data_IF_862152945069
#
_entry.id   IF_862152945069
#
_cell.length_a   1.000
_cell.length_b   1.000
_cell.length_c   1.000
_cell.angle_alpha   90.00
_cell.angle_beta   90.00
_cell.angle_gamma   90.00
#
_symmetry.space_group_name_H-M   'P 1'
#
loop_
_entity.id
_entity.type
_entity.pdbx_description
1 polymer ?
#
# COMPACT_ATOMS: atom_id res chain seq x y z
N UNK A 1 11.14 -56.48 6.71
CA UNK A 1 11.85 -55.17 7.86
C UNK A 1 12.92 -54.22 6.94
N UNK A 2 13.33 -55.41 6.22
CA UNK A 2 14.43 -54.45 5.05
C UNK A 2 13.93 -53.69 4.14
N UNK A 3 13.04 -53.52 3.63
CA UNK A 3 12.13 -52.33 2.92
C UNK A 3 11.73 -51.25 4.02
N UNK A 4 11.63 -51.14 5.16
CA UNK A 4 11.98 -49.53 5.92
C UNK A 4 12.69 -49.14 5.71
N UNK A 5 13.88 -49.94 6.06
CA UNK A 5 15.38 -48.99 6.42
C UNK A 5 15.55 -48.75 4.52
N UNK A 6 15.55 -49.45 3.19
CA UNK A 6 15.73 -48.30 2.47
C UNK A 6 15.01 -47.44 1.99
N UNK A 7 13.55 -47.18 2.67
CA UNK A 7 12.74 -45.81 2.29
C UNK A 7 13.08 -45.23 3.30
N UNK A 8 14.14 -45.03 4.44
CA UNK A 8 14.40 -44.19 5.55
C UNK A 8 15.40 -43.38 4.73
N UNK A 9 16.56 -44.64 4.30
CA UNK A 9 17.08 -43.61 3.48
C UNK A 9 17.50 -43.02 2.27
N UNK A 10 16.24 -43.12 1.67
CA UNK A 10 15.89 -42.64 0.68
C UNK A 10 15.47 -40.99 1.05
N UNK A 11 14.60 -41.19 2.29
CA UNK A 11 14.05 -40.21 3.17
C UNK A 11 15.24 -38.58 3.69
N UNK A 12 16.16 -39.41 4.17
CA UNK A 12 17.36 -39.27 4.69
C UNK A 12 18.07 -38.45 3.79
N UNK A 13 18.31 -39.26 2.41
CA UNK A 13 19.03 -38.30 1.31
C UNK A 13 18.19 -37.36 0.37
N UNK A 14 16.93 -37.03 0.77
CA UNK A 14 16.59 -36.47 0.02
C UNK A 14 16.23 -34.99 1.28
N UNK A 15 16.21 -34.91 2.41
CA UNK A 15 16.29 -34.26 3.80
C UNK A 15 17.90 -33.59 4.00
N UNK A 16 19.12 -34.30 3.34
CA UNK A 16 20.26 -34.08 3.24
C UNK A 16 19.86 -33.16 1.92
N UNK A 17 19.68 -33.58 1.03
CA UNK A 17 19.96 -32.39 -0.09
C UNK A 17 19.09 -31.40 -0.45
N UNK A 18 17.81 -31.33 0.28
CA UNK A 18 17.04 -30.30 1.07
C UNK A 18 17.69 -29.22 1.86
N UNK A 19 18.39 -29.76 2.82
CA UNK A 19 19.63 -28.58 3.70
C UNK A 19 20.41 -28.04 2.97
N UNK A 20 21.26 -28.95 2.02
CA UNK A 20 22.08 -28.61 1.27
C UNK A 20 21.84 -27.38 0.33
N UNK A 21 20.59 -27.43 -0.25
CA UNK A 21 19.69 -26.42 -1.28
C UNK A 21 19.37 -25.28 -0.63
N UNK A 22 19.20 -25.21 0.68
CA UNK A 22 19.14 -23.92 1.52
C UNK A 22 20.52 -23.24 1.88
N UNK A 23 21.51 -23.48 1.61
CA UNK A 23 22.37 -22.55 1.18
C UNK A 23 23.15 -21.84 0.21
N UNK A 24 23.29 -23.03 -1.14
CA UNK A 24 24.03 -23.03 -2.14
C UNK A 24 23.16 -21.75 -2.78
N UNK A 25 23.87 -20.87 -3.55
CA UNK A 25 23.27 -19.86 -4.03
C UNK A 25 23.42 -20.07 -5.54
N UNK A 26 22.40 -21.01 -6.77
CA UNK A 26 23.04 -20.99 -8.10
C UNK A 26 23.17 -20.01 -8.72
N UNK A 27 22.31 -18.89 -8.87
CA UNK A 27 21.99 -17.99 -9.63
C UNK A 27 22.98 -16.75 -9.12
N UNK A 28 23.72 -16.40 -9.69
CA UNK A 28 24.39 -14.99 -9.16
C UNK A 28 25.02 -14.21 -9.71
N UNK A 29 24.82 -12.65 -9.88
CA UNK A 29 24.52 -12.10 -10.83
C UNK A 29 26.12 -11.31 -10.08
N UNK A 30 27.03 -10.77 -11.00
CA UNK A 30 28.15 -9.81 -10.78
C UNK A 30 28.30 -8.56 -11.45
N UNK A 31 28.34 -7.42 -10.71
CA UNK A 31 28.67 -6.17 -11.92
C UNK A 31 29.70 -5.55 -11.30
N UNK A 32 30.84 -5.44 -12.16
CA UNK A 32 32.03 -4.96 -12.12
C UNK A 32 31.79 -3.36 -12.72
N UNK A 33 31.57 -2.01 -11.86
CA UNK A 33 31.45 -1.35 -12.38
C UNK A 33 32.91 -0.04 -12.87
N UNK A 34 32.61 0.58 -13.59
CA UNK A 34 33.73 1.25 -14.30
C UNK A 34 35.41 0.63 -14.98
N UNK A 35 34.68 -0.29 -15.38
CA UNK A 35 35.73 -0.77 -16.04
C UNK A 35 36.91 -0.52 -16.98
N UNK A 36 36.55 0.73 -17.64
CA UNK A 36 37.45 1.54 -18.10
C UNK A 36 38.23 1.91 -17.38
N UNK A 37 37.87 2.20 -15.89
CA UNK A 37 39.18 2.85 -15.06
C UNK A 37 40.08 1.82 -14.28
N UNK A 38 40.02 0.48 -14.76
CA UNK A 38 41.30 -0.66 -14.31
C UNK A 38 42.34 -0.92 -15.22
N UNK A 39 43.12 -2.44 -14.85
CA UNK A 39 43.60 -2.42 -16.12
C UNK A 39 42.89 -3.17 -16.91
N UNK A 40 42.88 -3.71 -18.46
CA UNK A 40 42.59 -4.28 -18.98
C UNK A 40 42.37 -6.01 -18.84
N UNK A 41 41.32 -5.95 -18.32
CA UNK A 41 40.76 -7.74 -17.89
C UNK A 41 39.76 -8.01 -19.22
N UNK A 42 40.22 -8.93 -19.95
CA UNK A 42 39.80 -9.68 -20.89
C UNK A 42 38.50 -10.73 -20.65
N UNK A 43 37.40 -11.01 -20.98
CA UNK A 43 36.04 -11.46 -20.66
C UNK A 43 36.61 -13.14 -20.97
N UNK A 44 37.89 -13.57 -21.25
CA UNK A 44 38.08 -15.07 -20.80
C UNK A 44 38.64 -15.24 -19.83
N UNK A 45 39.63 -14.25 -18.88
CA UNK A 45 40.38 -14.33 -18.13
C UNK A 45 39.17 -14.27 -16.97
N UNK A 46 37.77 -13.27 -16.48
CA UNK A 46 37.21 -13.34 -15.78
C UNK A 46 36.19 -14.90 -16.05
N UNK A 47 36.44 -15.28 -17.53
CA UNK A 47 35.24 -16.64 -17.14
C UNK A 47 35.79 -17.76 -16.29
N UNK A 48 37.65 -17.34 -17.01
CA UNK A 48 38.96 -18.35 -16.25
C UNK A 48 38.56 -18.32 -14.63
N UNK A 49 38.81 -17.36 -13.89
CA UNK A 49 38.66 -16.95 -12.80
C UNK A 49 37.39 -17.43 -11.70
N UNK A 50 36.09 -17.15 -12.44
CA UNK A 50 34.85 -17.73 -12.04
C UNK A 50 34.71 -19.29 -11.77
N UNK A 51 35.41 -19.38 -13.10
CA UNK A 51 35.28 -21.55 -12.99
C UNK A 51 35.89 -22.20 -12.07
N UNK A 52 37.50 -21.24 -11.89
CA UNK A 52 38.49 -21.58 -11.04
C UNK A 52 37.65 -21.36 -9.40
N UNK A 53 36.90 -21.07 -9.20
CA UNK A 53 36.08 -20.45 -8.30
C UNK A 53 34.94 -21.09 -7.65
N UNK A 54 33.94 -21.71 -8.70
CA UNK A 54 33.08 -22.29 -8.82
C UNK A 54 32.79 -23.54 -9.60
N UNK A 55 32.14 -24.51 -9.42
CA UNK A 55 31.53 -25.22 -10.34
C UNK A 55 30.71 -24.72 -10.73
N UNK A 56 30.90 -24.37 -12.17
CA UNK A 56 29.94 -23.67 -12.89
C UNK A 56 29.35 -24.35 -13.98
N UNK A 57 28.01 -24.88 -14.54
CA UNK A 57 27.35 -25.03 -15.17
C UNK A 57 27.35 -24.21 -16.77
N UNK A 58 27.06 -22.83 -16.36
CA UNK A 58 26.82 -22.07 -17.34
C UNK A 58 27.61 -20.03 -16.64
N UNK A 59 27.97 -19.35 -17.36
CA UNK A 59 28.00 -17.85 -17.44
C UNK A 59 28.23 -17.22 -18.97
N UNK A 60 27.64 -16.18 -18.46
CA UNK A 60 27.01 -15.41 -18.93
C UNK A 60 27.88 -14.03 -18.88
N UNK A 61 28.41 -12.90 -20.11
CA UNK A 61 29.45 -11.95 -19.85
C UNK A 61 28.34 -10.88 -20.83
N UNK A 62 27.81 -9.69 -20.17
CA UNK A 62 27.49 -8.86 -21.12
C UNK A 62 28.60 -7.07 -20.73
N UNK A 63 28.47 -6.52 -21.65
CA UNK A 63 29.19 -5.02 -21.90
C UNK A 63 28.03 -4.36 -21.72
N UNK A 64 27.75 -3.39 -20.58
CA UNK A 64 27.12 -2.33 -21.21
C UNK A 64 28.16 -1.12 -20.73
N UNK A 65 27.53 -0.25 -21.54
CA UNK A 65 28.32 1.51 -21.79
C UNK A 65 27.06 2.22 -21.53
N UNK A 66 26.96 2.71 -20.20
CA UNK A 66 26.27 4.17 -20.13
C UNK A 66 26.41 5.44 -21.02
N UNK A 67 26.10 5.77 -21.76
CA UNK A 67 26.35 7.29 -22.24
C UNK A 67 25.82 8.18 -20.96
N UNK A 68 26.36 8.65 -20.55
CA UNK A 68 26.34 10.30 -20.15
C UNK A 68 25.23 11.19 -20.60
N UNK A 69 24.09 10.71 -19.71
CA UNK A 69 23.23 11.77 -19.63
C UNK A 69 23.53 12.77 -18.21
N UNK A 70 23.30 14.28 -18.85
CA UNK A 70 24.18 14.88 -18.36
C UNK A 70 23.63 14.79 -16.12
N UNK A 71 25.12 14.48 -15.48
CA UNK A 71 24.91 14.20 -14.05
C UNK A 71 25.52 12.69 -13.92
N UNK A 72 25.51 11.76 -14.85
CA UNK A 72 25.57 10.63 -14.16
C UNK A 72 27.09 9.74 -14.89
N UNK A 73 27.68 9.45 -14.21
CA UNK A 73 28.65 9.01 -14.01
C UNK A 73 28.71 7.75 -15.20
N UNK A 74 29.07 8.27 -16.76
CA UNK A 74 29.55 7.20 -18.02
C UNK A 74 30.63 6.38 -17.51
N UNK A 75 30.28 5.02 -17.53
CA UNK A 75 30.94 3.94 -17.16
C UNK A 75 30.76 2.69 -18.07
N UNK A 76 31.72 1.97 -18.45
CA UNK A 76 31.98 0.25 -19.06
C UNK A 76 31.54 -0.07 -17.59
N UNK A 77 30.72 -1.31 -17.63
CA UNK A 77 29.96 -2.46 -16.95
C UNK A 77 30.29 -3.49 -17.04
N UNK A 78 30.90 -4.57 -16.47
CA UNK A 78 30.64 -5.79 -17.05
C UNK A 78 29.28 -6.67 -15.88
N UNK A 79 28.51 -7.21 -17.30
CA UNK A 79 27.74 -8.15 -15.72
C UNK A 79 28.16 -9.64 -16.43
N UNK A 80 27.98 -9.90 -15.32
CA UNK A 80 28.33 -11.75 -15.28
C UNK A 80 27.62 -12.13 -14.52
N UNK A 81 26.54 -13.34 -15.36
CA UNK A 81 25.75 -14.10 -14.68
C UNK A 81 26.26 -15.35 -14.67
N UNK A 82 26.49 -16.32 -13.58
CA UNK A 82 27.00 -17.36 -13.12
C UNK A 82 25.78 -17.70 -12.20
N UNK A 83 25.87 -19.41 -12.59
CA UNK A 83 25.24 -20.77 -12.76
C UNK A 83 25.93 -21.67 -11.95
N UNK A 84 26.18 -21.28 -10.76
CA UNK A 84 26.68 -22.21 -9.88
C UNK A 84 26.21 -23.32 -9.52
N UNK A 85 27.16 -24.52 -8.98
CA UNK A 85 26.49 -25.20 -8.56
C UNK A 85 26.71 -25.52 -7.22
N UNK A 86 27.40 -25.01 -6.43
CA UNK A 86 28.24 -25.49 -5.08
C UNK A 86 29.08 -23.52 -4.34
N UNK A 87 28.67 -22.92 -5.15
CA UNK A 87 28.44 -21.21 -4.16
C UNK A 87 27.29 -20.92 -2.79
N UNK A 88 28.38 -21.19 -1.82
CA UNK A 88 27.67 -20.85 -0.32
C UNK A 88 27.01 -19.43 0.01
N UNK A 89 26.06 -19.10 0.53
CA UNK A 89 25.80 -18.35 0.64
C UNK A 89 26.91 -16.90 1.68
N UNK A 90 27.63 -18.36 2.70
CA UNK A 90 28.09 -17.48 3.77
C UNK A 90 29.55 -16.82 3.31
N UNK A 91 30.02 -17.72 2.29
CA UNK A 91 31.52 -17.00 1.43
C UNK A 91 31.11 -16.29 0.05
N UNK A 92 30.25 -16.77 -0.33
CA UNK A 92 30.17 -16.04 -1.75
C UNK A 92 30.35 -14.61 -1.74
N UNK A 93 30.51 -13.81 -1.10
CA UNK A 93 30.81 -12.25 -1.01
C UNK A 93 32.21 -12.15 -0.56
N UNK A 94 32.94 -13.07 -0.01
CA UNK A 94 33.95 -12.70 0.07
C UNK A 94 34.63 -13.23 -0.58
N UNK A 95 34.64 -14.46 -1.16
CA UNK A 95 34.82 -15.15 -2.44
C UNK A 95 35.48 -14.60 -3.46
N UNK A 96 34.23 -13.99 -4.01
CA UNK A 96 34.06 -12.81 -5.47
C UNK A 96 35.11 -11.62 -5.28
N UNK A 97 34.42 -11.18 -3.92
CA UNK A 97 35.36 -9.97 -4.07
C UNK A 97 36.91 -10.74 -4.11
N UNK A 98 37.67 -11.17 -3.40
CA UNK A 98 38.97 -11.27 -3.65
C UNK A 98 39.26 -12.09 -5.67
N UNK A 99 38.49 -12.35 -5.98
CA UNK A 99 38.44 -12.77 -7.82
C UNK A 99 38.77 -11.80 -8.43
N UNK A 100 38.51 -10.68 -7.61
CA UNK A 100 38.71 -9.38 -8.46
C UNK A 100 39.20 -7.87 -7.65
N UNK A 101 40.47 -8.39 -7.38
CA UNK A 101 41.46 -7.57 -6.34
C UNK A 101 41.41 -6.11 -7.50
N UNK A 102 41.22 -5.44 -8.42
CA UNK A 102 41.47 -4.40 -9.24
C UNK A 102 40.04 -3.75 -8.83
N UNK A 103 39.31 -4.44 -8.53
CA UNK A 103 37.84 -3.47 -8.34
C UNK A 103 37.77 -3.76 -6.43
N UNK A 104 38.03 -2.22 -6.22
CA UNK A 104 37.70 -2.20 -4.66
C UNK A 104 36.53 -1.78 -4.38
N UNK A 105 36.11 -2.46 -2.80
CA UNK A 105 35.06 -1.88 -2.36
C UNK A 105 33.68 -1.83 -2.60
N UNK A 106 32.92 -1.00 -3.01
CA UNK A 106 31.31 -0.38 -3.95
C UNK A 106 31.67 -1.13 -5.27
N UNK A 107 32.55 -0.69 -6.18
CA UNK A 107 33.02 -1.55 -7.55
C UNK A 107 32.53 -2.76 -7.88
N UNK A 108 31.95 -3.54 -6.84
CA UNK A 108 31.64 -5.43 -7.10
C UNK A 108 30.61 -5.16 -6.83
N UNK A 109 29.71 -5.09 -7.47
CA UNK A 109 28.14 -5.30 -7.07
C UNK A 109 27.74 -7.05 -7.05
N UNK A 110 27.36 -7.34 -5.95
CA UNK A 110 26.67 -9.00 -6.23
C UNK A 110 25.43 -8.99 -5.51
N UNK A 111 24.31 -9.63 -6.30
CA UNK A 111 22.94 -10.11 -6.40
C UNK A 111 23.07 -11.18 -6.58
N UNK A 112 22.20 -12.42 -6.00
CA UNK A 112 21.21 -13.30 -6.15
C UNK A 112 20.02 -13.11 -6.55
N UNK A 113 19.85 -14.32 -7.50
CA UNK A 113 18.62 -14.39 -8.34
C UNK A 113 17.80 -15.67 -8.00
N UNK A 114 16.49 -16.15 -7.84
CA UNK A 114 15.93 -17.19 -8.21
C UNK A 114 15.12 -17.83 -9.25
N UNK A 115 16.37 -17.78 -10.41
CA UNK A 115 16.19 -17.97 -11.18
C UNK A 115 16.96 -17.62 -12.58
N UNK A 116 17.48 -18.61 -13.42
CA UNK A 116 18.72 -18.11 -14.59
C UNK A 116 18.24 -17.59 -15.54
N UNK A 117 16.89 -17.78 -15.74
CA UNK A 117 16.28 -16.59 -16.42
C UNK A 117 15.53 -15.12 -15.90
N UNK A 118 16.03 -14.93 -14.95
CA UNK A 118 16.11 -13.64 -14.31
C UNK A 118 17.30 -12.63 -14.40
N UNK A 119 18.40 -13.55 -14.29
CA UNK A 119 20.04 -13.09 -14.98
C UNK A 119 19.88 -12.81 -16.57
N UNK A 120 19.56 -13.89 -17.17
CA UNK A 120 19.86 -14.26 -18.44
C UNK A 120 19.31 -12.47 -19.07
N UNK A 121 17.99 -12.44 -18.92
CA UNK A 121 17.26 -11.55 -19.10
C UNK A 121 17.61 -9.58 -18.41
N UNK A 122 18.42 -9.57 -17.69
CA UNK A 122 19.11 -8.54 -17.03
C UNK A 122 20.47 -8.83 -17.95
N UNK A 123 21.47 -9.71 -18.08
CA UNK A 123 22.71 -9.48 -18.97
C UNK A 123 22.29 -9.10 -20.31
N UNK A 124 21.08 -9.67 -21.02
CA UNK A 124 20.55 -9.23 -22.51
C UNK A 124 19.53 -7.76 -22.36
N UNK A 125 19.86 -6.77 -21.19
CA UNK A 125 18.90 -6.06 -21.47
C UNK A 125 19.75 -4.77 -22.38
N UNK A 126 21.09 -4.34 -22.50
CA UNK A 126 21.58 -3.04 -23.11
C UNK A 126 22.55 -4.38 -24.26
N UNK A 127 22.83 -5.45 -24.13
CA UNK A 127 24.30 -6.31 -24.67
C UNK A 127 23.19 -7.09 -25.59
N UNK A 128 22.63 -7.33 -26.84
CA UNK A 128 22.24 -8.36 -27.74
C UNK A 128 23.43 -9.37 -27.70
N UNK A 129 24.26 -9.41 -27.70
CA UNK A 129 25.73 -10.11 -27.96
C UNK A 129 26.73 -10.36 -26.62
N UNK A 130 26.03 -11.14 -25.50
CA UNK A 130 26.76 -11.98 -24.06
C UNK A 130 27.90 -13.08 -24.77
N UNK A 131 29.26 -12.64 -24.09
CA UNK A 131 29.95 -14.25 -24.36
C UNK A 131 29.30 -14.44 -23.16
N UNK A 132 29.58 -16.21 -23.93
CA UNK A 132 28.70 -17.32 -22.79
C UNK A 132 29.64 -18.46 -22.90
N UNK A 133 30.13 -19.02 -22.16
CA UNK A 133 30.49 -20.25 -21.14
C UNK A 133 29.70 -21.59 -21.05
N UNK A 134 29.78 -22.81 -21.26
CA UNK A 134 29.31 -23.96 -20.79
C UNK A 134 28.21 -24.17 -21.50
N UNK A 135 26.96 -24.58 -21.08
CA UNK A 135 26.16 -25.60 -21.50
C UNK A 135 24.93 -24.45 -22.56
N UNK A 136 24.63 -23.61 -22.18
CA UNK A 136 23.99 -22.83 -23.12
C UNK A 136 24.68 -21.92 -24.28
N UNK A 137 24.26 -21.99 -25.61
CA UNK A 137 24.69 -20.91 -26.55
C UNK A 137 23.97 -19.59 -26.46
N UNK A 138 24.63 -18.90 -26.86
CA UNK A 138 24.18 -17.50 -26.65
C UNK A 138 23.01 -17.48 -27.28
N UNK A 139 22.31 -18.15 -28.16
CA UNK A 139 20.55 -17.95 -29.00
C UNK A 139 19.42 -18.41 -27.85
N UNK A 140 20.41 -19.72 -27.09
CA UNK A 140 19.79 -20.37 -26.16
C UNK A 140 19.54 -18.83 -24.92
N UNK A 141 20.39 -18.45 -24.49
CA UNK A 141 20.68 -17.36 -23.32
C UNK A 141 19.73 -16.20 -23.83
N UNK A 142 19.49 -15.61 -24.86
CA UNK A 142 18.38 -14.56 -25.47
C UNK A 142 17.20 -15.40 -25.72
N UNK A 143 16.83 -16.68 -26.08
CA UNK A 143 15.15 -17.65 -25.98
C UNK A 143 15.18 -17.43 -24.56
N UNK A 144 16.15 -17.69 -23.29
CA UNK A 144 15.30 -18.08 -22.10
C UNK A 144 15.36 -16.40 -21.91
N UNK A 145 15.86 -15.41 -21.90
CA UNK A 145 15.35 -13.81 -21.36
C UNK A 145 14.32 -13.55 -21.85
N UNK A 146 14.12 -13.93 -23.44
CA UNK A 146 12.86 -13.77 -24.05
C UNK A 146 11.23 -14.34 -23.01
N UNK A 147 11.56 -15.64 -23.13
CA UNK A 147 10.59 -16.46 -22.45
C UNK A 147 10.31 -15.84 -21.05
N UNK A 148 11.47 -15.24 -20.43
CA UNK A 148 11.33 -14.29 -19.20
C UNK A 148 10.42 -13.17 -19.38
N UNK A 149 10.69 -12.40 -19.91
CA UNK A 149 9.92 -11.38 -20.09
C UNK A 149 8.54 -11.37 -20.65
N UNK A 150 8.06 -12.37 -21.43
CA UNK A 150 6.81 -12.56 -21.99
C UNK A 150 6.32 -13.38 -21.08
N UNK A 151 6.88 -14.00 -19.82
CA UNK A 151 6.27 -14.44 -18.90
C UNK A 151 6.00 -13.35 -17.62
N UNK A 152 6.80 -12.34 -17.45
CA UNK A 152 6.47 -11.63 -16.56
C UNK A 152 5.54 -10.67 -16.68
N UNK A 153 5.28 -10.07 -18.52
CA UNK A 153 4.29 -9.71 -19.21
C UNK A 153 3.09 -10.27 -18.93
N UNK A 154 2.33 -11.43 -19.50
CA UNK A 154 1.75 -12.08 -19.29
C UNK A 154 1.34 -12.02 -17.66
N UNK A 155 2.02 -12.28 -16.75
CA UNK A 155 1.44 -12.66 -15.46
C UNK A 155 1.21 -11.26 -14.89
N UNK A 156 2.02 -10.15 -15.37
CA UNK A 156 1.33 -8.62 -15.06
C UNK A 156 0.14 -7.79 -15.45
N UNK A 157 -0.63 -8.20 -16.59
CA UNK A 157 -1.39 -8.44 -17.78
C UNK A 157 -2.99 -8.82 -16.80
N UNK A 158 -2.53 -10.54 -16.77
CA UNK A 158 -3.77 -11.03 -16.08
C UNK A 158 -4.26 -10.79 -14.74
N UNK A 159 -3.05 -10.74 -13.77
CA UNK A 159 -2.60 -10.29 -12.34
C UNK A 159 -3.51 -8.99 -12.28
N UNK A 160 -2.84 -7.85 -13.10
CA UNK A 160 -3.44 -6.46 -13.03
C UNK A 160 -5.01 -6.45 -13.40
N UNK A 161 -5.70 -6.80 -14.65
CA UNK A 161 -6.36 -6.16 -14.86
C UNK A 161 -7.82 -7.02 -14.44
N UNK A 162 -7.29 -8.89 -13.71
CA UNK A 162 -8.51 -9.05 -12.56
C UNK A 162 -8.70 -8.42 -11.50
N UNK A 163 -7.75 -7.71 -10.98
CA UNK A 163 -7.69 -6.64 -9.96
C UNK A 163 -8.40 -5.45 -9.93
N UNK A 164 -7.87 -5.28 -11.25
CA UNK A 164 -8.35 -3.78 -11.41
C UNK A 164 -10.16 -3.97 -11.81
N UNK A 165 -10.46 -5.05 -12.58
CA UNK A 165 -12.14 -5.78 -12.37
C UNK A 165 -12.53 -5.80 -11.04
N UNK A 166 -12.14 -6.46 -10.43
CA UNK A 166 -12.50 -6.47 -9.12
C UNK A 166 -12.92 -5.43 -8.30
N UNK A 167 -11.84 -4.27 -8.15
CA UNK A 167 -11.91 -2.70 -7.10
C UNK A 167 -13.05 -2.36 -8.49
N UNK A 168 -12.89 -2.46 -9.88
CA UNK A 168 -14.20 -1.71 -10.23
C UNK A 168 -15.89 -1.96 -10.01
N UNK A 169 -15.80 -3.17 -9.39
CA UNK A 169 -16.88 -4.15 -8.61
C UNK A 169 -17.25 -3.37 -6.87
N UNK A 170 -16.54 -3.22 -6.99
CA UNK A 170 -16.30 -2.19 -5.09
C UNK A 170 -17.12 -1.00 -5.11
N UNK A 171 -18.31 -0.96 -4.51
CA UNK A 171 -19.42 -0.09 -4.00
C UNK A 171 -18.76 0.85 -3.14
N UNK A 172 -17.48 0.57 -2.20
CA UNK A 172 -16.90 1.17 -1.24
C UNK A 172 -15.65 1.17 -1.16
N UNK A 173 -14.51 1.62 -0.81
CA UNK A 173 -13.13 1.60 -0.56
C UNK A 173 -13.08 0.66 0.64
N UNK A 174 -13.37 0.66 1.54
CA UNK A 174 -13.67 -0.89 2.53
C UNK A 174 -13.44 -2.03 2.01
N UNK A 175 -14.43 -2.75 1.36
CA UNK A 175 -14.66 -3.77 0.93
C UNK A 175 -13.57 -4.05 0.28
N UNK A 176 -12.72 -3.52 0.03
CA UNK A 176 -10.99 -3.94 -0.46
C UNK A 176 -10.73 -5.17 0.66
N UNK A 177 -11.09 -5.28 2.01
CA UNK A 177 -10.50 -5.89 3.07
C UNK A 177 -11.64 -7.06 3.09
N UNK A 178 -12.43 -6.91 2.34
CA UNK A 178 -13.34 -8.56 2.68
C UNK A 178 -12.92 -9.63 1.41
N UNK A 179 -11.68 -9.12 0.37
CA UNK A 179 -11.60 -10.38 -0.33
C UNK A 179 -10.11 -10.12 -0.51
N UNK A 180 -9.53 -11.41 -0.26
CA UNK A 180 -8.01 -11.74 0.26
C UNK A 180 -7.14 -11.58 -0.74
N UNK A 181 -7.18 -11.31 -1.60
CA UNK A 181 -6.73 -11.05 -3.02
C UNK A 181 -6.65 -9.45 -2.65
N UNK A 182 -7.28 -8.98 -3.02
CA UNK A 182 -6.95 -7.24 -2.86
C UNK A 182 -6.31 -6.86 -1.00
N UNK A 183 -6.72 -7.46 0.38
CA UNK A 183 -6.84 -7.07 1.41
C UNK A 183 -5.29 -7.58 1.38
N UNK A 184 -4.38 -8.68 1.12
CA UNK A 184 -3.51 -9.04 0.70
C UNK A 184 -2.39 -8.02 -0.18
N UNK A 185 -2.65 -7.30 -1.48
CA UNK A 185 -2.49 -5.97 -2.06
C UNK A 185 -1.86 -5.17 -0.93
N UNK A 186 -3.25 -4.66 -0.55
CA UNK A 186 -3.27 -3.37 -0.04
C UNK A 186 -2.27 -2.86 1.08
N UNK A 187 -2.53 -4.44 1.69
CA UNK A 187 -1.50 -4.66 3.26
C UNK A 187 0.50 -4.60 2.73
N UNK A 188 0.19 -5.13 2.11
CA UNK A 188 1.69 -5.49 1.38
C UNK A 188 2.23 -4.17 0.58
N UNK A 189 1.41 -2.83 0.37
CA UNK A 189 1.54 -1.64 -0.17
C UNK A 189 1.22 -0.12 0.96
N UNK A 190 0.63 -0.63 2.09
CA UNK A 190 0.74 0.50 3.05
C UNK A 190 2.30 0.87 3.46
N UNK A 191 2.17 1.51 3.44
CA UNK A 191 3.77 2.55 3.80
C UNK A 191 3.88 1.97 5.83
N UNK A 192 3.45 2.08 6.29
CA UNK A 192 3.06 2.30 7.66
C UNK A 192 1.64 1.01 8.09
N UNK A 193 2.14 0.27 9.59
CA UNK A 193 1.04 -0.04 10.12
C UNK A 193 0.06 0.53 10.71
N UNK A 194 0.76 1.86 10.95
CA UNK A 194 -0.82 2.34 11.45
C UNK A 194 -1.61 2.71 10.68
N UNK A 195 -1.79 2.87 9.14
CA UNK A 195 -2.43 3.30 8.14
C UNK A 195 -3.14 2.08 8.33
N UNK A 196 -2.82 0.89 8.23
CA UNK A 196 -3.43 -0.34 7.74
C UNK A 196 -4.32 -0.62 9.35
N UNK A 197 -3.89 -0.12 10.66
CA UNK A 197 -4.64 -0.53 11.83
C UNK A 197 -5.92 0.79 11.59
N UNK A 198 -5.56 2.20 11.19
CA UNK A 198 -6.84 3.08 11.23
C UNK A 198 -7.73 2.27 10.00
N UNK A 199 -7.49 1.44 8.96
CA UNK A 199 -8.76 1.54 8.10
C UNK A 199 -8.82 -0.20 8.08
N UNK A 200 -8.47 -0.54 9.07
CA UNK A 200 -9.29 -2.19 10.12
C UNK A 200 -10.27 -1.32 11.24
N UNK A 201 -9.64 -0.28 11.95
CA UNK A 201 -10.77 0.33 12.73
C UNK A 201 -11.71 0.37 12.19
N UNK A 202 -11.69 1.29 10.87
CA UNK A 202 -12.79 1.60 10.14
C UNK A 202 -14.25 0.46 9.34
N UNK A 203 -13.53 -0.57 8.97
CA UNK A 203 -13.83 -1.48 9.00
C UNK A 203 -14.66 -2.05 10.04
N UNK A 204 -13.98 -2.67 11.08
CA UNK A 204 -15.03 -2.96 12.30
C UNK A 204 -15.77 -1.76 12.89
N UNK A 205 -15.82 -1.28 12.75
CA UNK A 205 -16.74 0.47 12.89
C UNK A 205 -17.43 0.19 11.89
N UNK A 206 -17.37 0.26 10.67
CA UNK A 206 -18.36 0.17 9.80
C UNK A 206 -19.58 -1.41 9.59
N UNK A 207 -18.97 -1.90 10.62
CA UNK A 207 -19.43 -3.31 10.71
C UNK A 207 -20.57 -3.30 12.07
N UNK A 208 -20.23 -2.58 13.10
CA UNK A 208 -21.22 -2.34 14.14
C UNK A 208 -22.51 -0.83 14.19
N UNK A 209 -23.19 -1.79 14.38
CA UNK A 209 -24.60 -1.04 14.71
C UNK A 209 -24.53 -0.11 15.56
N UNK A 210 -25.17 1.24 15.58
CA UNK A 210 -25.38 2.06 16.32
C UNK A 210 -26.11 1.52 17.78
N UNK A 211 -27.22 0.79 17.27
CA UNK A 211 -28.03 0.56 18.84
C UNK A 211 -27.13 -1.04 19.23
N UNK A 212 -26.60 -1.21 19.02
CA UNK A 212 -25.77 -2.14 19.66
C UNK A 212 -24.55 -1.83 20.34
N UNK A 213 -24.24 -0.88 19.73
CA UNK A 213 -23.42 0.55 20.59
C UNK A 213 -23.50 0.75 22.25
N UNK A 214 -25.17 1.58 21.66
CA UNK A 214 -25.77 1.74 23.11
C UNK A 214 -26.07 0.92 23.91
N UNK A 215 -26.67 -0.48 23.46
CA UNK A 215 -26.69 -1.56 24.49
C UNK A 215 -25.83 -1.53 25.15
N UNK A 216 -24.69 -2.61 24.71
CA UNK A 216 -23.06 -2.41 24.74
C UNK A 216 -22.58 -1.62 25.98
N UNK A 217 -22.76 -0.07 25.93
CA UNK A 217 -22.43 0.64 26.56
C UNK A 217 -23.61 0.80 27.96
N UNK A 218 -25.00 0.68 28.09
CA UNK A 218 -25.37 0.36 29.01
C UNK A 218 -25.37 -1.11 29.88
N UNK A 219 -25.31 -2.17 28.70
CA UNK A 219 -24.89 -3.14 29.90
C UNK A 219 -23.51 -3.05 30.62
N UNK A 220 -22.56 -2.52 30.01
CA UNK A 220 -21.34 -2.06 30.81
C UNK A 220 -21.83 -1.38 31.77
N UNK A 221 -21.76 -0.15 31.71
CA UNK A 221 -22.74 0.74 32.97
C UNK A 221 -23.61 0.54 33.64
N UNK A 222 -24.56 0.21 33.50
CA UNK A 222 -26.13 -0.12 34.24
C UNK A 222 -26.17 0.27 33.27
N UNK A 223 -27.98 -0.05 33.81
CA UNK A 223 -28.78 0.74 33.52
C UNK A 223 -28.69 2.30 34.35
N UNK A 224 -29.31 2.97 33.72
CA UNK A 224 -29.25 4.35 34.24
C UNK A 224 -31.38 4.50 34.80
N UNK A 225 -31.26 5.12 35.79
CA UNK A 225 -32.58 4.97 36.40
C UNK A 225 -33.79 6.31 35.07
N UNK A 226 -34.96 5.52 34.86
CA UNK A 226 -35.78 5.78 34.36
C UNK A 226 -35.78 7.62 34.42
N UNK A 227 -35.76 8.52 33.15
CA UNK A 227 -36.04 9.74 34.14
C UNK A 227 -37.55 10.23 34.05
N UNK A 228 -37.63 11.25 34.96
CA UNK A 228 -39.26 11.92 34.72
C UNK A 228 -39.10 12.82 33.66
N UNK A 229 -40.41 12.72 32.65
CA UNK A 229 -40.98 13.72 31.96
C UNK A 229 -40.11 15.28 32.32
N UNK A 230 -40.87 15.58 33.49
CA UNK A 230 -40.55 16.86 34.50
C UNK A 230 -38.77 16.98 34.47
N UNK A 231 -38.19 16.07 35.01
CA UNK A 231 -36.65 16.73 34.75
C UNK A 231 -36.27 16.65 33.42
N UNK A 232 -36.38 16.08 32.39
CA UNK A 232 -35.94 16.15 31.12
C UNK A 232 -35.92 17.54 30.81
N UNK A 233 -37.18 17.96 30.34
CA UNK A 233 -38.03 19.89 30.03
C UNK A 233 -37.29 20.38 28.91
N UNK A 234 -36.37 21.45 28.78
CA UNK A 234 -35.80 21.68 27.39
C UNK A 234 -34.41 20.99 27.24
N UNK A 235 -33.66 20.07 27.97
CA UNK A 235 -32.88 19.18 27.54
C UNK A 235 -33.16 18.39 26.38
N UNK A 236 -34.83 17.96 26.69
CA UNK A 236 -35.44 16.84 25.71
C UNK A 236 -34.94 17.34 24.27
N UNK A 237 -35.08 18.63 23.47
CA UNK A 237 -34.58 18.78 22.62
C UNK A 237 -33.73 18.46 21.89
N UNK A 238 -32.27 18.13 22.36
CA UNK A 238 -30.99 17.61 22.07
C UNK A 238 -31.20 16.25 22.05
N UNK A 239 -31.40 15.48 22.87
CA UNK A 239 -31.63 14.16 23.09
C UNK A 239 -32.44 14.00 22.21
N UNK A 240 -33.72 14.05 22.00
CA UNK A 240 -34.99 14.13 21.10
C UNK A 240 -34.17 14.44 19.30
N UNK A 241 -33.77 15.17 19.23
CA UNK A 241 -33.20 15.66 17.67
C UNK A 241 -32.37 14.31 17.80
N UNK A 242 -31.27 14.21 18.43
CA UNK A 242 -30.25 13.01 18.00
C UNK A 242 -31.21 11.71 17.98
N UNK A 243 -31.89 11.64 18.84
CA UNK A 243 -32.61 9.78 18.82
C UNK A 243 -33.57 9.81 17.46
N UNK A 244 -34.07 11.31 16.99
CA UNK A 244 -34.85 11.15 15.75
C UNK A 244 -33.91 10.89 14.92
N UNK A 245 -32.69 11.64 14.82
CA UNK A 245 -31.94 11.53 13.77
C UNK A 245 -30.73 10.30 13.37
N UNK A 246 -31.16 9.34 14.68
CA UNK A 246 -30.37 7.56 14.62
C UNK A 246 -31.86 6.84 14.34
N UNK A 247 -32.55 6.88 14.71
CA UNK A 247 -33.90 5.99 14.84
C UNK A 247 -34.57 6.18 13.58
N UNK A 248 -34.86 7.35 12.81
CA UNK A 248 -35.63 7.43 11.49
C UNK A 248 -34.72 7.67 10.30
N UNK A 249 -35.49 7.50 9.49
CA UNK A 249 -34.46 7.84 8.35
C UNK A 249 -34.66 9.28 7.81
N UNK A 250 -33.74 9.70 7.11
CA UNK A 250 -33.19 11.75 7.41
C UNK A 250 -33.66 11.66 6.06
N UNK A 251 -34.84 12.56 5.83
CA UNK A 251 -35.24 13.27 4.20
C UNK A 251 -33.87 14.29 4.34
N UNK A 252 -33.89 14.45 2.99
CA UNK A 252 -33.03 15.54 2.01
C UNK A 252 -33.78 17.07 2.75
N UNK A 253 -32.47 17.68 2.83
CA UNK A 253 -32.94 19.00 3.90
C UNK A 253 -33.48 19.15 5.07
N UNK A 254 -33.05 17.69 5.93
CA UNK A 254 -33.56 17.71 7.39
C UNK A 254 -32.63 18.68 8.37
N UNK A 255 -33.64 19.14 9.33
CA UNK A 255 -32.86 20.35 10.21
C UNK A 255 -31.74 19.92 11.08
N UNK A 256 -30.87 20.59 10.83
CA UNK A 256 -29.42 20.50 11.79
C UNK A 256 -29.88 21.18 12.98
N UNK A 257 -28.79 20.72 13.61
CA UNK A 257 -28.93 21.01 15.06
C UNK A 257 -27.58 22.35 15.45
N UNK A 258 -27.81 23.14 15.67
CA UNK A 258 -27.04 24.66 15.64
C UNK A 258 -26.87 24.86 17.46
N UNK A 259 -25.68 24.56 17.91
CA UNK A 259 -25.84 24.56 19.44
C UNK A 259 -24.76 25.95 19.57
N UNK A 260 -25.15 27.01 20.12
CA UNK A 260 -24.32 28.34 20.48
C UNK A 260 -24.13 28.60 21.90
N UNK A 261 -23.35 29.19 22.20
CA UNK A 261 -22.86 30.12 23.58
C UNK A 261 -22.02 29.88 24.03
N UNK A 262 -21.38 31.18 25.31
CA UNK A 262 -20.23 31.43 25.61
C UNK A 262 -19.26 30.09 25.44
N UNK A 263 -17.91 30.75 25.51
CA UNK A 263 -16.78 29.80 25.13
C UNK A 263 -16.92 28.80 26.77
N UNK A 264 -16.67 27.67 27.32
CA UNK A 264 -16.70 26.78 28.40
C UNK A 264 -17.95 26.71 28.75
N UNK A 265 -19.34 26.53 28.25
CA UNK A 265 -20.38 26.29 28.13
C UNK A 265 -20.34 24.46 27.89
N UNK A 266 -19.69 23.83 27.64
CA UNK A 266 -19.47 22.77 27.80
C UNK A 266 -19.97 21.70 25.91
N UNK A 267 -20.35 22.84 25.30
CA UNK A 267 -20.56 21.83 23.81
C UNK A 267 -19.98 20.83 23.51
N UNK A 268 -18.42 20.60 23.28
CA UNK A 268 -17.33 19.62 23.27
C UNK A 268 -17.35 18.82 24.41
N UNK A 269 -17.73 19.14 25.03
CA UNK A 269 -17.81 17.79 26.27
C UNK A 269 -18.99 16.93 26.17
N UNK A 270 -20.18 17.57 25.77
CA UNK A 270 -21.12 16.89 25.25
C UNK A 270 -21.12 16.05 24.20
N UNK A 271 -20.04 16.78 23.41
CA UNK A 271 -19.91 15.74 22.11
C UNK A 271 -18.63 14.22 22.46
N UNK A 272 -18.19 14.64 23.05
CA UNK A 272 -16.90 14.21 23.87
C UNK A 272 -17.30 12.95 24.71
N UNK A 273 -19.17 13.42 25.08
CA UNK A 273 -19.62 12.53 26.13
C UNK A 273 -20.40 10.87 24.78
N UNK A 274 -21.16 11.48 24.02
CA UNK A 274 -21.90 11.28 22.83
C UNK A 274 -20.84 10.12 21.97
N UNK A 275 -19.68 10.96 21.79
CA UNK A 275 -18.67 9.65 20.98
C UNK A 275 -18.24 8.74 22.01
N UNK A 276 -18.26 8.33 23.35
CA UNK A 276 -18.25 6.98 24.03
C UNK A 276 -19.17 5.97 23.13
N UNK A 277 -20.34 6.28 22.60
CA UNK A 277 -21.14 5.78 22.01
C UNK A 277 -21.78 5.24 20.59
N UNK A 278 -21.44 6.95 20.11
CA UNK A 278 -22.02 7.19 18.72
C UNK A 278 -20.90 7.26 17.93
N UNK A 279 -20.41 7.16 16.73
CA UNK A 279 -19.58 7.73 16.15
C UNK A 279 -19.83 8.81 15.67
N UNK A 280 -18.83 9.75 15.95
CA UNK A 280 -18.78 11.29 15.80
C UNK A 280 -17.83 11.64 15.00
N UNK A 281 -17.66 12.37 13.73
CA UNK A 281 -16.98 12.78 12.61
C UNK A 281 -16.86 14.38 13.01
N UNK A 282 -15.82 14.58 13.81
CA UNK A 282 -15.51 16.16 13.55
C UNK A 282 -14.82 16.65 12.83
N UNK A 283 -15.69 17.47 11.83
CA UNK A 283 -14.91 18.29 10.93
C UNK A 283 -13.93 19.22 10.84
N UNK A 284 -13.01 19.44 10.24
CA UNK A 284 -11.65 19.98 10.27
C UNK A 284 -12.71 21.85 9.66
N UNK A 285 -12.03 22.60 10.58
CA UNK A 285 -12.57 23.95 10.45
C UNK A 285 -11.82 24.64 9.29
N UNK A 286 -10.78 23.97 8.47
CA UNK A 286 -10.34 24.48 7.18
C UNK A 286 -11.22 24.02 5.81
N UNK A 287 -11.71 24.83 5.18
CA UNK A 287 -12.26 24.99 4.05
C UNK A 287 -11.63 23.97 3.26
N UNK A 288 -12.85 22.69 2.73
CA UNK A 288 -12.38 21.56 2.16
C UNK A 288 -11.96 20.56 2.73
N UNK A 289 -11.59 20.54 3.69
CA UNK A 289 -10.58 19.41 4.44
C UNK A 289 -11.78 18.84 5.18
N UNK A 290 -12.40 17.68 4.04
CA UNK A 290 -12.99 16.24 4.69
C UNK A 290 -12.64 15.03 4.84
N UNK A 291 -10.87 15.30 5.01
CA UNK A 291 -10.62 14.09 5.26
C UNK A 291 -10.92 13.15 6.13
N UNK A 292 -11.62 11.94 5.73
CA UNK A 292 -11.86 10.85 6.28
C UNK A 292 -13.28 10.46 6.47
N UNK A 293 -13.89 11.75 6.28
CA UNK A 293 -15.37 11.81 6.40
C UNK A 293 -16.28 10.78 5.60
N UNK A 294 -17.22 10.33 6.30
CA UNK A 294 -17.66 8.68 5.33
C UNK A 294 -19.03 8.66 6.14
N UNK A 295 -20.04 8.00 5.81
CA UNK A 295 -21.42 7.71 5.66
C UNK A 295 -22.12 6.41 6.94
N UNK A 296 -20.69 6.08 7.25
CA UNK A 296 -20.43 5.32 8.56
C UNK A 296 -20.73 5.82 9.83
N UNK A 297 -20.37 7.47 9.81
CA UNK A 297 -20.61 8.02 11.09
C UNK A 297 -22.15 8.29 11.44
N UNK A 298 -22.26 8.20 12.53
CA UNK A 298 -23.54 8.27 12.72
C UNK A 298 -23.61 10.54 13.17
N UNK A 299 -23.37 10.93 13.27
CA UNK A 299 -23.02 12.55 13.52
C UNK A 299 -21.77 12.78 12.66
N UNK A 300 -22.20 14.10 12.40
CA UNK A 300 -21.31 15.31 11.73
C UNK A 300 -21.04 15.90 12.78
N UNK A 301 -19.80 16.56 13.15
CA UNK A 301 -19.68 18.11 14.22
C UNK A 301 -19.12 19.17 13.60
N UNK A 302 -19.59 20.35 13.25
CA UNK A 302 -18.53 21.17 12.80
C UNK A 302 -18.28 22.38 14.30
N UNK A 303 -17.45 22.34 14.86
CA UNK A 303 -17.06 23.19 15.59
C UNK A 303 -16.72 24.54 15.66
N UNK A 304 -16.62 25.08 15.07
CA UNK A 304 -16.29 26.39 14.46
C UNK A 304 -16.94 27.02 12.71
N UNK A 305 -17.78 27.73 12.47
CA UNK A 305 -18.01 28.35 11.28
C UNK A 305 -17.22 29.64 11.15
N UNK A 306 -16.05 29.62 10.93
CA UNK A 306 -15.32 30.92 10.53
C UNK A 306 -15.99 31.25 9.12
N UNK A 307 -16.63 32.60 8.85
CA UNK A 307 -16.98 33.50 7.69
C UNK A 307 -15.23 33.68 7.85
N UNK A 308 -14.67 33.31 6.76
CA UNK A 308 -13.20 34.68 6.93
C UNK A 308 -13.94 35.80 6.19
N UNK A 309 -13.69 36.83 7.46
CA UNK A 309 -13.93 38.17 7.23
C UNK A 309 -12.98 38.47 5.73
N UNK A 310 -13.79 38.53 4.67
CA UNK A 310 -12.74 38.42 3.44
C UNK A 310 -12.12 39.67 3.69
N UNK A 311 -10.47 39.48 3.94
CA UNK A 311 -8.96 40.57 4.29
C UNK A 311 -10.01 41.89 3.47
N UNK A 312 -10.09 42.95 4.32
CA UNK A 312 -10.47 44.09 3.91
C UNK A 312 -9.95 45.05 2.73
N UNK A 313 -9.19 44.43 2.32
CA UNK A 313 -8.40 45.25 0.88
C UNK A 313 -8.45 44.59 -0.29
N UNK A 314 -9.54 43.75 -0.29
CA UNK A 314 -9.74 43.51 -1.90
C UNK A 314 -11.06 43.96 -2.34
N UNK A 315 -12.08 44.45 -2.88
CA UNK A 315 -12.75 45.14 -3.67
C UNK A 315 -14.04 45.30 -2.62
N UNK A 316 -14.35 45.91 -2.57
CA UNK A 316 -16.65 46.70 -2.11
C UNK A 316 -17.09 45.77 -3.67
N UNK A 317 -16.58 45.09 -3.99
CA UNK A 317 -17.85 44.88 -5.07
C UNK A 317 -18.53 43.42 -5.27
N UNK A 318 -17.96 42.37 -4.44
CA UNK A 318 -18.83 41.06 -4.01
C UNK A 318 -19.65 41.26 -2.99
N UNK A 319 -20.74 42.12 -3.51
CA UNK A 319 -22.07 42.14 -2.27
C UNK A 319 -22.15 40.42 -2.04
N UNK A 320 -23.36 40.67 -1.17
CA UNK A 320 -23.44 39.16 -0.53
C UNK A 320 -24.82 38.81 -1.97
N UNK A 321 -24.07 37.42 -2.93
CA UNK A 321 -24.86 37.12 -3.99
C UNK A 321 -26.16 36.35 -3.02
N UNK A 322 -26.94 36.03 -3.83
CA UNK A 322 -28.24 35.63 -3.18
C UNK A 322 -27.47 33.96 -3.17
N UNK A 323 -26.29 33.43 -3.58
CA UNK A 323 -25.41 32.10 -3.39
C UNK A 323 -25.13 31.72 -2.56
N UNK A 324 -24.42 33.36 -1.87
CA UNK A 324 -24.21 32.92 -0.32
C UNK A 324 -22.68 32.43 -0.68
N UNK A 325 -21.86 32.43 0.58
CA UNK A 325 -20.23 31.77 0.82
C UNK A 325 -19.71 30.69 0.10
N UNK A 326 -18.93 30.45 -0.42
CA UNK A 326 -18.19 29.07 -1.07
C UNK A 326 -18.47 28.15 0.49
N UNK A 327 -18.18 28.91 1.35
CA UNK A 327 -18.01 27.69 2.71
C UNK A 327 -19.99 27.07 2.97
N UNK A 328 -20.50 27.99 3.14
CA UNK A 328 -22.56 28.02 3.17
C UNK A 328 -22.55 27.01 1.94
N UNK A 329 -21.96 27.37 0.51
CA UNK A 329 -22.26 26.14 -0.58
C UNK A 329 -21.72 25.07 -0.33
N UNK A 330 -20.64 24.60 0.11
CA UNK A 330 -19.86 23.46 0.71
C UNK A 330 -20.41 22.73 1.69
N UNK A 331 -20.99 23.83 2.70
CA UNK A 331 -21.97 22.77 3.83
C UNK A 331 -23.37 22.55 3.41
N UNK A 332 -23.83 23.55 2.60
CA UNK A 332 -25.16 22.99 1.95
C UNK A 332 -24.92 21.70 1.08
N UNK A 333 -23.75 21.22 0.01
CA UNK A 333 -23.29 20.08 -0.36
C UNK A 333 -23.17 18.52 0.60
N UNK A 334 -22.84 18.75 1.80
CA UNK A 334 -22.45 18.17 2.75
C UNK A 334 -24.11 17.54 3.26
N UNK A 335 -25.03 18.86 3.40
CA UNK A 335 -26.62 18.89 4.25
C UNK A 335 -27.23 18.31 2.88
N UNK A 336 -27.65 18.92 2.20
CA UNK A 336 -28.85 18.34 0.84
C UNK A 336 -28.69 17.12 0.42
N UNK A 337 -27.42 16.31 0.78
CA UNK A 337 -27.57 14.93 0.39
C UNK A 337 -27.20 14.38 -1.22
N UNK A 338 -27.29 15.27 -1.77
CA UNK A 338 -27.46 15.12 -3.45
C UNK A 338 -26.02 14.51 -3.53
N UNK A 339 -25.30 13.59 -3.60
CA UNK A 339 -23.91 13.09 -4.07
C UNK A 339 -22.59 14.38 -4.07
N UNK A 340 -22.27 15.06 -3.04
CA UNK A 340 -21.00 15.58 -3.03
C UNK A 340 -19.59 14.83 -2.82
N UNK A 341 -19.50 15.20 -4.07
CA UNK A 341 -17.73 14.83 -4.42
C UNK A 341 -16.84 15.68 -3.25
N UNK A 342 -16.45 15.52 -2.20
CA UNK A 342 -15.56 16.26 -1.25
C UNK A 342 -13.88 15.93 -1.91
N UNK A 343 -13.17 16.97 -1.56
CA UNK A 343 -12.20 17.06 -2.15
C UNK A 343 -10.88 16.59 -0.98
N UNK A 344 -10.85 15.01 -0.69
CA UNK A 344 -10.03 15.03 0.18
C UNK A 344 -8.58 15.13 0.01
N UNK A 345 -7.95 15.58 0.67
CA UNK A 345 -6.33 15.44 0.46
C UNK A 345 -5.71 14.53 0.10
N UNK A 346 -5.98 13.33 -0.05
CA UNK A 346 -5.98 11.67 -0.47
C UNK A 346 -6.51 11.00 -1.48
N UNK A 347 -7.05 11.79 -2.50
CA UNK A 347 -7.40 11.03 -3.79
C UNK A 347 -8.45 10.23 -3.42
N UNK A 348 -9.56 10.05 -2.26
CA UNK A 348 -10.58 9.14 -2.24
C UNK A 348 -11.98 9.85 -2.16
N UNK A 349 -12.10 9.38 -3.16
CA UNK A 349 -13.41 10.23 -3.92
C UNK A 349 -14.37 9.45 -3.26
N UNK A 350 -15.27 10.30 -2.44
CA UNK A 350 -16.21 9.48 -1.36
C UNK A 350 -17.89 10.16 -2.39
N UNK A 351 -18.49 8.75 -2.16
CA UNK A 351 -19.95 8.77 -3.22
C UNK A 351 -20.85 8.77 -1.84
N UNK A 352 -21.36 9.69 -1.49
CA UNK A 352 -22.69 9.42 -0.62
C UNK A 352 -24.10 8.83 -1.41
N UNK A 353 -23.93 7.35 -1.34
CA UNK A 353 -24.83 6.81 -1.46
C UNK A 353 -26.42 7.10 -0.55
N UNK A 354 -27.66 6.77 -1.42
CA UNK A 354 -28.71 6.91 -0.66
C UNK A 354 -28.82 5.28 0.23
N UNK A 355 -29.21 5.88 1.58
CA UNK A 355 -29.39 4.88 2.23
C UNK A 355 -30.68 4.15 1.69
N UNK A 356 -30.68 3.02 1.06
CA UNK A 356 -31.61 1.92 1.12
C UNK A 356 -31.95 1.20 2.52
N UNK A 357 -32.94 0.75 2.63
CA UNK A 357 -33.27 0.14 3.98
C UNK A 357 -33.07 -1.18 3.71
N UNK A 358 -32.45 -2.05 4.71
CA UNK A 358 -33.04 -3.05 4.80
C UNK A 358 -34.65 -3.48 4.77
N UNK A 359 -35.62 -3.85 4.55
CA UNK A 359 -37.13 -3.94 4.98
C UNK A 359 -36.96 -4.32 6.22
N UNK A 360 -37.96 -4.06 6.98
CA UNK A 360 -37.66 -4.54 8.50
C UNK A 360 -38.52 -6.09 8.33
#
# INVERSE_FOLDING_TARGET
MKKISQIEKVLQVDEERLRKTKTVREFILVTLIHAENRPFTDTRTIISRVRDLFQCRAIAIAKEVHKSTEGDDSGEHFHIGIWAMDASKNNLRKKIRSLFPEWKGRAIGISVHKGWGSICRYITKEDQKPIVWGEFTQQQILSIAEAHKKKKAMNLEIGNLAILKKIEELEDWYQVYRDDILANRVLNHLPRMKEAYEDFKIVKDIESNVFSRIIDYLEAKGNPQEYDVEEIREKSLVIDWIACQLCFKRPLKTKQLFIYGEPSTQKTLLMSYLSKVIKVYFASSRKNDFAGANDYYDLWVFDEFHEQEQAEDQTWNKGYTAEGSDSTNNLLKVLDGQECRLDAKYAKIFKKKRKMCPSL
#
